data_IF_902705679672
#
_entry.id   IF_902705679672
#
_cell.length_a   1.000
_cell.length_b   1.000
_cell.length_c   1.000
_cell.angle_alpha   90.00
_cell.angle_beta   90.00
_cell.angle_gamma   90.00
#
_symmetry.space_group_name_H-M   'P 1'
#
loop_
_entity.id
_entity.type
_entity.pdbx_description
1 polymer ?
#
# COMPACT_ATOMS: atom_id res chain seq x y z
N UNK A 1 12.05 -29.24 -0.04
CA UNK A 1 12.13 -28.77 1.54
C UNK A 1 13.15 -27.16 1.84
N UNK A 2 12.02 -26.58 1.57
CA UNK A 2 12.23 -24.81 1.57
C UNK A 2 12.60 -24.55 3.10
N UNK A 3 13.85 -24.14 3.24
CA UNK A 3 14.25 -24.03 4.16
C UNK A 3 13.17 -22.62 5.31
N UNK A 4 12.39 -23.74 6.74
CA UNK A 4 12.07 -22.70 7.08
C UNK A 4 12.30 -21.47 7.66
N UNK A 5 13.70 -21.11 8.04
CA UNK A 5 14.15 -19.62 8.10
C UNK A 5 14.29 -18.72 7.17
N UNK A 6 14.27 -19.05 6.28
CA UNK A 6 14.24 -17.87 4.99
C UNK A 6 12.82 -18.00 4.88
N UNK A 7 11.65 -18.98 4.83
CA UNK A 7 10.46 -19.02 4.81
C UNK A 7 9.57 -17.79 5.83
N UNK A 8 10.38 -18.09 7.14
CA UNK A 8 10.21 -17.02 8.89
C UNK A 8 10.06 -16.33 8.03
N UNK A 9 11.95 -15.80 7.49
CA UNK A 9 12.33 -13.95 7.55
C UNK A 9 11.03 -13.15 6.10
N UNK A 10 10.64 -14.38 5.30
CA UNK A 10 9.24 -13.40 4.58
C UNK A 10 8.44 -12.93 5.37
N UNK A 11 7.96 -14.24 6.16
CA UNK A 11 7.07 -13.92 7.03
C UNK A 11 6.68 -12.74 7.98
N UNK A 12 7.81 -12.09 8.37
CA UNK A 12 7.89 -10.96 8.83
C UNK A 12 7.61 -9.31 8.12
N UNK A 13 8.24 -9.66 7.03
CA UNK A 13 7.94 -8.67 5.88
C UNK A 13 6.31 -8.47 5.64
N UNK A 14 5.56 -9.44 5.45
CA UNK A 14 4.38 -10.04 5.21
C UNK A 14 3.04 -9.35 6.15
N UNK A 15 3.95 -9.88 7.70
CA UNK A 15 3.01 -9.02 8.68
C UNK A 15 3.33 -7.59 9.09
N UNK A 16 4.87 -6.98 8.73
CA UNK A 16 5.02 -5.40 8.99
C UNK A 16 3.78 -4.54 7.74
N UNK A 17 4.00 -5.32 6.36
CA UNK A 17 3.51 -4.86 5.41
C UNK A 17 1.97 -4.45 5.38
N UNK A 18 1.37 -6.07 5.58
CA UNK A 18 0.02 -6.18 5.46
C UNK A 18 -0.78 -5.24 7.01
N UNK A 19 -0.29 -5.21 7.98
CA UNK A 19 -0.49 -4.44 9.18
C UNK A 19 -1.00 -3.12 9.05
N UNK A 20 -0.45 -2.28 7.71
CA UNK A 20 -0.34 -1.19 7.65
C UNK A 20 -1.76 -0.96 6.43
N UNK A 21 -2.17 -2.01 5.73
CA UNK A 21 -3.33 -2.13 5.05
C UNK A 21 -4.52 -2.31 5.77
N UNK A 22 -4.45 -2.09 7.04
CA UNK A 22 -5.51 -2.52 8.07
C UNK A 22 -5.89 -0.98 8.59
N UNK A 23 -7.05 -0.07 7.97
CA UNK A 23 -7.21 0.87 8.92
C UNK A 23 -8.63 0.91 9.16
N UNK A 24 -9.12 1.92 10.11
CA UNK A 24 -10.67 1.93 10.20
C UNK A 24 -10.82 1.61 11.97
N UNK A 25 -12.05 1.44 12.11
CA UNK A 25 -12.43 1.35 13.68
C UNK A 25 -12.17 -0.06 14.35
N UNK A 26 -11.38 -1.21 13.24
CA UNK A 26 -10.88 -2.46 13.76
C UNK A 26 -9.23 -2.40 13.99
N UNK A 27 -8.67 -1.48 13.34
CA UNK A 27 -6.76 -1.32 13.05
C UNK A 27 -6.04 -1.58 14.25
N UNK A 28 -6.87 -1.36 15.73
CA UNK A 28 -5.80 -1.66 17.22
C UNK A 28 -6.11 -3.08 16.86
N UNK A 29 -7.31 -4.09 17.27
CA UNK A 29 -7.83 -5.14 17.11
C UNK A 29 -6.98 -6.19 16.53
N UNK A 30 -7.05 -5.91 15.22
CA UNK A 30 -5.90 -6.46 14.03
C UNK A 30 -4.19 -6.35 14.44
N UNK A 31 -3.87 -4.98 14.74
CA UNK A 31 -2.59 -5.04 15.26
C UNK A 31 -2.35 -6.22 16.69
N UNK A 32 -2.83 -6.27 17.48
CA UNK A 32 -2.55 -7.60 18.61
C UNK A 32 -3.21 -8.44 18.16
N UNK A 33 -3.58 -8.93 16.77
CA UNK A 33 -4.22 -9.98 16.24
C UNK A 33 -4.17 -10.44 14.73
N UNK A 34 -2.93 -10.52 14.01
CA UNK A 34 -2.61 -10.45 13.21
C UNK A 34 -2.66 -11.26 12.32
N UNK A 35 -3.32 -12.49 12.82
CA UNK A 35 -3.66 -13.74 12.35
C UNK A 35 -4.99 -13.64 11.70
N UNK A 36 -5.95 -12.48 12.65
CA UNK A 36 -7.45 -12.50 12.03
C UNK A 36 -7.42 -11.52 10.92
N UNK A 37 -6.48 -11.13 10.10
CA UNK A 37 -6.71 -10.05 9.18
C UNK A 37 -7.74 -10.89 7.95
N UNK A 38 -6.98 -12.10 7.73
CA UNK A 38 -7.52 -12.68 7.13
C UNK A 38 -8.66 -13.75 7.07
N UNK A 39 -9.40 -13.84 8.37
CA UNK A 39 -10.19 -14.89 8.89
C UNK A 39 -11.68 -15.09 8.43
N UNK A 40 -11.73 -13.37 8.35
CA UNK A 40 -13.14 -13.42 7.45
C UNK A 40 -13.21 -13.27 5.74
N UNK A 41 -14.17 -14.13 5.81
CA UNK A 41 -13.76 -14.55 4.15
C UNK A 41 -14.94 -13.34 3.39
N UNK A 42 -15.65 -13.12 4.08
CA UNK A 42 -16.92 -12.73 3.74
C UNK A 42 -16.37 -10.82 3.27
N UNK A 43 -15.94 -10.35 4.25
CA UNK A 43 -15.11 -8.92 4.30
C UNK A 43 -14.26 -8.75 3.20
N UNK A 44 -12.96 -10.23 3.11
CA UNK A 44 -12.19 -9.95 1.81
C UNK A 44 -12.42 -10.13 0.70
N UNK A 45 -13.77 -10.83 0.48
CA UNK A 45 -14.63 -10.80 -0.63
C UNK A 45 -15.42 -9.21 -0.68
N UNK A 46 -15.88 -8.41 -0.03
CA UNK A 46 -16.07 -7.49 0.13
C UNK A 46 -15.61 -6.05 -0.57
N UNK A 47 -14.02 -6.35 -0.09
CA UNK A 47 -12.63 -5.70 -0.70
C UNK A 47 -12.63 -5.90 -1.87
N UNK A 48 -12.64 -7.49 -2.90
CA UNK A 48 -12.20 -7.49 -3.71
C UNK A 48 -13.03 -7.30 -4.66
N UNK A 49 -14.27 -7.18 -4.56
CA UNK A 49 -15.47 -6.52 -4.87
C UNK A 49 -15.47 -5.23 -4.97
N UNK A 50 -15.17 -4.13 -3.78
CA UNK A 50 -14.75 -3.01 -4.32
C UNK A 50 -13.92 -2.83 -4.73
N UNK A 51 -12.79 -3.78 -5.16
CA UNK A 51 -11.49 -2.90 -6.24
C UNK A 51 -12.08 -3.88 -7.51
N UNK A 52 -12.89 -4.18 -7.98
CA UNK A 52 -13.56 -5.21 -8.86
C UNK A 52 -12.42 -6.10 -9.62
N UNK A 53 -12.45 -6.76 -8.13
CA UNK A 53 -11.66 -8.52 -8.68
C UNK A 53 -12.75 -9.43 -8.19
N UNK A 54 -13.00 -10.44 -9.02
CA UNK A 54 -13.93 -11.22 -9.15
C UNK A 54 -13.80 -12.52 -9.03
N UNK A 55 -12.41 -12.82 -10.13
CA UNK A 55 -11.97 -14.00 -9.98
C UNK A 55 -10.41 -14.20 -9.90
N UNK A 56 -9.49 -15.58 -10.21
CA UNK A 56 -8.59 -15.82 -10.12
C UNK A 56 -7.63 -14.67 -11.06
N UNK A 57 -8.33 -14.93 -12.74
CA UNK A 57 -7.40 -14.09 -13.93
C UNK A 57 -7.34 -12.88 -13.61
N UNK A 58 -8.64 -11.31 -12.86
CA UNK A 58 -8.35 -10.51 -12.45
C UNK A 58 -7.50 -10.64 -10.76
N UNK A 59 -7.70 -11.36 -10.21
CA UNK A 59 -6.43 -10.70 -9.16
C UNK A 59 -4.86 -10.56 -9.58
N UNK A 60 -4.70 -11.84 -10.76
CA UNK A 60 -3.36 -11.87 -11.32
C UNK A 60 -3.16 -11.06 -11.97
N UNK A 61 -3.95 -10.39 -12.73
CA UNK A 61 -3.75 -9.21 -13.29
C UNK A 61 -3.26 -7.98 -12.88
N UNK A 62 -4.63 -7.47 -11.77
CA UNK A 62 -4.50 -6.67 -10.55
C UNK A 62 -2.97 -6.61 -9.45
N UNK A 63 -2.68 -7.63 -9.47
CA UNK A 63 -1.23 -7.86 -8.67
C UNK A 63 0.01 -7.84 -9.88
N UNK A 64 -0.04 -8.13 -10.57
CA UNK A 64 1.16 -7.82 -11.95
C UNK A 64 0.82 -6.52 -12.31
N UNK A 65 -0.10 -5.89 -12.33
CA UNK A 65 -0.34 -4.43 -12.76
C UNK A 65 0.07 -3.90 -11.95
N UNK A 66 0.04 -3.78 -10.29
CA UNK A 66 0.16 -3.42 -9.04
C UNK A 66 1.76 -3.17 -8.90
N UNK A 67 2.68 -4.69 -8.89
CA UNK A 67 4.30 -4.53 -8.90
C UNK A 67 4.45 -4.19 -10.31
N UNK A 68 4.22 -3.84 -11.43
CA UNK A 68 4.81 -2.94 -12.51
C UNK A 68 4.60 -1.99 -12.80
N UNK A 69 3.27 -1.35 -12.22
CA UNK A 69 2.96 -0.13 -12.46
C UNK A 69 2.74 0.49 -11.18
N UNK A 70 1.41 0.35 -10.43
CA UNK A 70 0.62 0.61 -9.80
C UNK A 70 0.36 2.02 -9.93
N UNK A 71 -0.12 2.56 -8.51
CA UNK A 71 -0.91 4.00 -8.52
C UNK A 71 0.46 4.60 -8.59
N UNK A 72 1.88 4.19 -8.16
CA UNK A 72 2.84 5.10 -8.10
C UNK A 72 3.31 5.53 -9.49
N UNK A 73 3.41 5.23 -10.66
CA UNK A 73 3.62 5.17 -12.09
C UNK A 73 2.60 6.63 -12.05
N UNK A 74 1.37 6.76 -11.77
CA UNK A 74 0.86 8.30 -12.04
C UNK A 74 0.97 9.46 -11.44
N UNK A 75 1.27 8.55 -10.02
CA UNK A 75 1.63 10.07 -9.25
C UNK A 75 2.99 10.08 -9.34
N UNK A 76 4.02 9.42 -9.96
CA UNK A 76 4.98 9.79 -10.80
C UNK A 76 4.97 11.14 -11.83
N UNK A 77 3.66 10.42 -12.57
CA UNK A 77 3.44 11.34 -13.57
C UNK A 77 3.02 12.91 -13.47
N UNK A 78 2.57 12.55 -11.66
CA UNK A 78 1.80 13.96 -11.78
C UNK A 78 2.42 14.97 -11.01
N UNK A 79 3.20 14.09 -10.22
CA UNK A 79 4.38 14.73 -9.64
C UNK A 79 5.53 15.47 -10.60
N UNK A 80 5.82 15.03 -11.95
CA UNK A 80 7.02 15.44 -12.72
C UNK A 80 6.40 16.70 -13.17
N UNK A 81 4.62 16.42 -13.92
CA UNK A 81 3.87 17.51 -14.15
C UNK A 81 4.03 19.07 -13.57
N UNK A 82 3.56 18.84 -12.01
CA UNK A 82 3.91 19.67 -11.11
C UNK A 82 5.56 20.33 -10.76
N UNK A 83 6.01 19.90 -10.73
CA UNK A 83 8.01 20.22 -10.73
C UNK A 83 7.97 20.75 -12.16
N UNK A 84 7.75 20.62 -13.28
CA UNK A 84 8.16 21.10 -14.21
C UNK A 84 7.77 22.45 -14.78
N UNK A 85 7.07 23.03 -13.76
CA UNK A 85 5.99 24.40 -14.39
C UNK A 85 6.62 25.34 -13.34
N UNK A 86 6.20 26.17 -13.86
CA UNK A 86 6.39 27.79 -12.95
C UNK A 86 5.16 27.53 -12.12
N UNK A 87 5.19 28.12 -10.72
CA UNK A 87 4.26 28.21 -9.58
C UNK A 87 3.44 28.85 -10.05
N UNK A 88 3.03 30.11 -10.81
CA UNK A 88 1.12 30.36 -11.22
C UNK A 88 1.01 29.06 -12.27
N UNK A 89 1.46 28.20 -13.28
CA UNK A 89 1.48 27.62 -13.75
C UNK A 89 0.66 26.39 -13.29
N UNK A 90 1.63 26.09 -12.12
CA UNK A 90 1.44 25.12 -11.23
C UNK A 90 -0.24 25.15 -10.28
N UNK A 91 -0.27 26.04 -9.57
CA UNK A 91 -1.72 26.60 -9.43
C UNK A 91 -2.65 26.25 -9.97
N UNK A 92 -2.68 26.62 -11.40
CA UNK A 92 -4.00 26.71 -12.89
C UNK A 92 -3.97 24.78 -12.88
N UNK A 93 -3.46 24.42 -12.77
CA UNK A 93 -3.26 22.96 -13.47
C UNK A 93 -4.45 22.26 -12.98
N UNK A 94 -5.50 21.58 -13.64
CA UNK A 94 -6.69 20.75 -13.29
C UNK A 94 -7.64 21.64 -12.67
N UNK A 95 -7.73 22.86 -13.00
CA UNK A 95 -8.81 23.56 -12.32
C UNK A 95 -9.87 23.47 -13.64
N UNK A 96 -9.54 22.68 -14.96
CA UNK A 96 -10.73 22.50 -15.89
C UNK A 96 -10.81 21.01 -16.31
N UNK A 97 -10.78 20.50 -14.58
CA UNK A 97 -10.99 19.12 -14.86
C UNK A 97 -12.12 18.97 -14.30
N UNK A 98 -13.21 17.85 -14.38
CA UNK A 98 -14.84 17.91 -13.74
C UNK A 98 -14.63 16.53 -13.06
N UNK A 99 -13.24 15.97 -13.08
CA UNK A 99 -13.25 14.57 -12.60
C UNK A 99 -12.60 14.37 -11.23
N UNK A 100 -13.19 14.33 -9.84
CA UNK A 100 -13.38 14.37 -8.69
C UNK A 100 -11.87 13.54 -8.37
N UNK A 101 -11.58 12.42 -8.97
CA UNK A 101 -10.66 11.42 -8.54
C UNK A 101 -9.26 12.03 -9.37
N UNK A 102 -9.55 12.65 -10.19
CA UNK A 102 -8.28 13.45 -10.97
C UNK A 102 -8.00 14.89 -9.84
N UNK A 103 -8.87 15.72 -9.79
CA UNK A 103 -8.96 16.58 -8.72
C UNK A 103 -8.39 16.38 -7.50
N UNK A 104 -8.82 15.16 -6.64
CA UNK A 104 -7.71 14.63 -5.38
C UNK A 104 -6.60 14.22 -5.32
N UNK A 105 -6.70 13.33 -6.91
CA UNK A 105 -4.98 12.62 -6.88
C UNK A 105 -3.75 14.25 -6.98
N UNK A 106 -4.59 15.26 -7.87
CA UNK A 106 -3.69 16.22 -8.11
C UNK A 106 -3.26 17.23 -6.61
N UNK A 107 -4.28 17.25 -5.94
CA UNK A 107 -4.60 18.05 -4.52
C UNK A 107 -3.57 17.27 -3.81
N UNK A 108 -3.47 16.00 -3.10
CA UNK A 108 -2.50 15.23 -3.11
C UNK A 108 -1.37 15.72 -3.16
N UNK A 109 -0.86 14.81 -4.43
CA UNK A 109 0.60 15.36 -5.33
C UNK A 109 0.79 17.05 -5.04
N UNK A 110 0.17 18.08 -4.98
CA UNK A 110 0.59 19.24 -4.36
C UNK A 110 1.11 19.42 -3.13
N UNK A 111 -0.09 18.92 -2.48
CA UNK A 111 0.35 18.76 -1.01
C UNK A 111 1.95 18.39 -0.59
N UNK A 112 1.80 17.00 -1.17
CA UNK A 112 3.54 16.58 -0.74
C UNK A 112 4.41 16.64 -1.46
N UNK A 113 4.28 17.36 -2.34
CA UNK A 113 5.44 18.45 -3.60
C UNK A 113 6.99 18.45 -2.28
N UNK A 114 7.72 18.02 -2.89
CA UNK A 114 9.36 18.24 -2.25
C UNK A 114 9.21 17.69 -1.29
N UNK A 115 8.59 16.90 -0.15
CA UNK A 115 8.70 16.39 1.08
C UNK A 115 8.87 14.23 0.61
N UNK A 116 9.05 13.96 -0.57
CA UNK A 116 8.53 12.52 -0.87
C UNK A 116 9.77 12.00 -1.45
N UNK A 117 10.05 10.97 -0.69
CA UNK A 117 11.19 9.80 -1.08
C UNK A 117 11.42 10.11 -2.53
N UNK A 118 12.57 9.85 -3.33
CA UNK A 118 12.35 9.58 -4.66
C UNK A 118 11.80 8.44 -5.73
N UNK A 119 11.01 7.45 -3.96
CA UNK A 119 10.64 5.91 -4.74
C UNK A 119 9.22 6.56 -4.96
N UNK A 120 8.79 7.44 -4.29
CA UNK A 120 7.13 8.24 -4.38
C UNK A 120 6.26 7.20 -3.42
N UNK A 121 5.47 6.67 -3.82
CA UNK A 121 4.49 5.91 -2.98
C UNK A 121 4.17 4.66 -3.04
N UNK A 122 5.63 4.16 -3.65
CA UNK A 122 5.68 2.71 -3.80
C UNK A 122 5.56 1.57 -2.93
N UNK A 123 5.51 2.23 -1.53
CA UNK A 123 5.18 1.43 -0.52
C UNK A 123 3.79 0.66 -0.27
N UNK A 124 3.43 2.01 -0.73
CA UNK A 124 1.36 1.94 -1.34
C UNK A 124 1.19 0.52 -1.79
N UNK A 125 1.55 0.55 -3.16
CA UNK A 125 1.61 -0.21 -4.17
C UNK A 125 2.49 -2.11 -3.53
N UNK A 126 3.42 -2.00 -3.27
CA UNK A 126 3.61 -3.45 -2.77
C UNK A 126 3.05 -4.10 -1.66
N UNK A 127 3.01 -2.89 -0.43
CA UNK A 127 1.97 -3.50 0.49
C UNK A 127 0.47 -3.84 -0.02
N UNK A 128 -0.25 -3.18 -0.84
CA UNK A 128 -1.54 -3.93 -1.46
C UNK A 128 -1.45 -4.99 -2.44
N UNK A 129 -0.17 -5.31 -3.06
CA UNK A 129 0.67 -6.16 -3.49
C UNK A 129 0.84 -7.52 -2.73
N UNK A 130 0.76 -7.30 -1.82
CA UNK A 130 1.31 -8.60 -0.28
C UNK A 130 -0.11 -8.74 -0.12
N UNK A 131 -0.94 -8.12 0.73
CA UNK A 131 -2.22 -8.09 0.93
C UNK A 131 -3.04 -8.58 0.48
N UNK A 132 -3.42 -8.36 -1.33
CA UNK A 132 -4.06 -9.27 -2.00
C UNK A 132 -3.84 -10.80 -2.24
N UNK A 133 -2.33 -11.04 -2.75
CA UNK A 133 -1.98 -11.95 -2.39
C UNK A 133 -2.37 -12.86 -1.07
N UNK A 134 -1.98 -12.33 -0.70
CA UNK A 134 -2.67 -13.31 0.95
C UNK A 134 -3.82 -13.62 1.06
N UNK A 135 -5.13 -12.22 0.89
CA UNK A 135 -6.22 -12.61 0.75
C UNK A 135 -6.72 -13.76 -0.36
N UNK A 136 -6.67 -13.57 -1.61
CA UNK A 136 -6.17 -14.25 -2.56
C UNK A 136 -6.32 -15.50 -2.30
N UNK A 137 -5.48 -16.10 -1.81
CA UNK A 137 -4.74 -17.39 -1.34
C UNK A 137 -6.24 -17.63 -0.39
N UNK A 138 -6.77 -16.75 0.41
CA UNK A 138 -7.41 -17.41 1.24
C UNK A 138 -9.18 -17.23 0.89
N UNK A 139 -9.34 -16.75 -0.21
CA UNK A 139 -10.52 -16.86 -0.54
C UNK A 139 -10.68 -17.97 -1.76
N UNK A 140 -9.13 -18.81 -2.26
CA UNK A 140 -8.68 -19.77 -2.89
C UNK A 140 -8.46 -19.69 -4.21
N UNK A 141 -8.11 -18.01 -4.88
CA UNK A 141 -7.83 -17.52 -6.09
C UNK A 141 -6.23 -17.97 -6.63
N UNK A 142 -5.56 -18.09 -5.41
CA UNK A 142 -4.34 -18.32 -5.64
C UNK A 142 -3.99 -19.89 -4.88
N UNK A 143 -3.11 -20.57 -5.27
CA UNK A 143 -2.31 -21.13 -4.60
C UNK A 143 -1.35 -21.07 -3.61
N UNK A 144 -0.70 -21.48 -1.98
CA UNK A 144 0.35 -21.79 -1.36
C UNK A 144 1.44 -20.93 -2.03
N UNK A 145 1.27 -21.45 -3.31
CA UNK A 145 2.91 -21.70 -3.95
C UNK A 145 2.84 -20.32 -5.13
N UNK A 146 1.44 -19.69 -5.77
CA UNK A 146 1.44 -18.23 -6.35
C UNK A 146 1.53 -17.22 -5.30
N UNK A 147 1.25 -17.64 -3.95
CA UNK A 147 0.96 -16.45 -3.04
C UNK A 147 1.88 -15.98 -2.42
N UNK A 148 3.36 -17.18 -2.85
CA UNK A 148 4.82 -16.88 -2.30
C UNK A 148 5.43 -16.66 -3.64
N UNK A 149 5.44 -16.63 -4.97
CA UNK A 149 6.15 -16.42 -6.16
C UNK A 149 5.59 -14.96 -6.24
N UNK A 150 4.25 -14.28 -5.81
CA UNK A 150 4.37 -12.67 -5.72
C UNK A 150 4.78 -12.26 -4.80
N UNK A 151 5.41 -12.44 -3.21
CA UNK A 151 5.73 -12.08 -2.38
C UNK A 151 7.35 -12.09 -2.72
N UNK A 152 8.10 -12.94 -3.04
CA UNK A 152 9.31 -13.22 -3.41
C UNK A 152 9.71 -12.17 -4.51
N UNK A 153 8.76 -11.77 -5.76
CA UNK A 153 9.45 -10.80 -6.22
C UNK A 153 9.23 -8.79 -5.67
N UNK A 154 8.33 -8.81 -4.86
CA UNK A 154 7.94 -7.69 -4.36
C UNK A 154 8.95 -7.57 -3.40
N UNK A 155 9.79 -8.85 -2.41
CA UNK A 155 10.46 -8.15 -0.85
C UNK A 155 11.64 -7.50 -1.67
N UNK A 156 12.26 -8.22 -2.77
CA UNK A 156 13.71 -7.34 -2.90
C UNK A 156 13.44 -6.11 -3.54
N UNK A 157 12.16 -5.30 -4.37
CA UNK A 157 11.87 -3.94 -4.60
C UNK A 157 12.03 -3.58 -3.23
N UNK A 158 10.85 -3.78 -2.20
CA UNK A 158 10.97 -3.07 -0.60
C UNK A 158 12.65 -2.97 -0.24
N UNK A 159 13.33 -3.89 -0.30
CA UNK A 159 14.74 -3.69 0.33
C UNK A 159 15.38 -2.85 -0.50
N UNK A 160 15.68 -2.99 -1.74
CA UNK A 160 16.13 -2.10 -2.94
C UNK A 160 15.69 -0.46 -2.94
N UNK A 161 14.32 -0.26 -2.41
CA UNK A 161 13.53 1.30 -2.52
C UNK A 161 13.06 1.60 -1.52
N UNK A 162 13.88 1.08 0.30
CA UNK A 162 13.52 1.65 1.52
C UNK A 162 14.82 1.02 2.11
N UNK A 163 15.61 2.27 3.19
CA UNK A 163 16.41 2.05 3.78
C UNK A 163 16.14 1.87 5.34
N UNK A 164 14.78 2.58 5.22
CA UNK A 164 14.12 2.64 6.69
C UNK A 164 12.60 1.92 6.30
N UNK A 165 12.07 1.80 7.89
CA UNK A 165 10.40 1.67 7.84
C UNK A 165 10.06 2.87 7.93
N UNK A 166 10.32 3.83 8.90
CA UNK A 166 10.02 5.48 8.42
C UNK A 166 9.72 5.62 7.32
N UNK A 167 10.87 5.62 6.35
CA UNK A 167 10.46 6.16 5.13
C UNK A 167 9.18 5.01 3.90
N UNK A 168 9.02 4.33 4.39
CA UNK A 168 8.50 3.09 3.86
C UNK A 168 6.89 3.03 4.80
N UNK A 169 6.85 3.76 5.84
CA UNK A 169 5.68 4.14 6.07
C UNK A 169 5.45 5.29 5.41
N UNK A 170 5.81 6.76 5.36
CA UNK A 170 5.40 7.70 5.30
C UNK A 170 5.23 7.65 3.32
N UNK A 171 5.66 6.83 2.91
CA UNK A 171 5.68 6.40 1.22
C UNK A 171 4.06 5.36 1.16
N UNK A 172 3.99 4.69 2.19
CA UNK A 172 2.66 3.56 2.04
C UNK A 172 1.23 5.19 2.29
N UNK A 173 1.38 5.45 3.40
CA UNK A 173 0.47 6.92 3.54
C UNK A 173 0.07 7.63 2.77
N UNK A 174 1.47 8.49 1.89
CA UNK A 174 0.63 9.52 0.87
C UNK A 174 0.00 8.45 -0.20
N UNK A 175 0.73 7.32 -0.27
CA UNK A 175 0.10 6.39 -1.15
C UNK A 175 -1.26 5.89 -1.22
N UNK A 176 -1.87 5.98 -0.08
CA UNK A 176 -3.16 5.62 0.95
C UNK A 176 -4.36 6.78 0.34
N UNK A 177 -3.68 8.15 0.86
CA UNK A 177 -4.47 9.02 0.63
C UNK A 177 -4.30 9.79 -0.95
N UNK A 178 -3.25 9.10 -1.68
CA UNK A 178 -3.19 9.40 -2.70
C UNK A 178 -4.41 8.43 -3.81
N UNK A 179 -4.38 7.18 -3.37
CA UNK A 179 -5.75 6.42 -4.03
C UNK A 179 -6.96 6.34 -3.06
N UNK A 180 -7.32 6.67 -2.10
CA UNK A 180 -8.58 6.48 -1.96
C UNK A 180 -9.33 7.63 -2.34
N UNK A 181 -10.71 7.23 -3.05
CA UNK A 181 -11.46 7.42 -3.60
C UNK A 181 -12.83 8.19 -2.60
N UNK A 182 -12.79 8.04 -1.74
CA UNK A 182 -13.57 8.55 -0.41
C UNK A 182 -13.40 9.42 1.08
N UNK A 183 -11.73 9.65 0.72
CA UNK A 183 -10.97 9.90 2.20
C UNK A 183 -10.53 11.54 1.78
N UNK A 184 -11.47 12.24 2.30
CA UNK A 184 -11.39 13.79 2.75
C UNK A 184 -11.03 13.75 3.75
N UNK A 185 -10.40 14.99 4.92
CA UNK A 185 -9.22 15.29 5.66
C UNK A 185 -9.57 14.16 7.15
N UNK A 186 -11.04 13.38 7.20
CA UNK A 186 -11.46 12.38 8.31
C UNK A 186 -10.13 11.71 8.23
N UNK A 187 -10.30 10.78 7.14
CA UNK A 187 -9.22 9.35 7.49
C UNK A 187 -8.03 9.42 8.21
N UNK A 188 -6.96 10.72 7.56
CA UNK A 188 -6.01 11.42 8.25
C UNK A 188 -6.20 11.53 9.66
N UNK A 189 -7.38 12.55 10.17
CA UNK A 189 -7.37 12.68 11.43
C UNK A 189 -8.20 11.16 12.34
N UNK A 190 -8.66 10.52 11.81
CA UNK A 190 -9.17 9.22 12.54
C UNK A 190 -8.40 8.04 12.51
N UNK A 191 -6.98 8.39 11.48
CA UNK A 191 -6.44 6.88 11.31
C UNK A 191 -4.64 7.63 11.98
N UNK A 192 -4.48 8.81 11.99
CA UNK A 192 -3.37 9.30 12.78
C UNK A 192 -2.90 8.76 13.98
N UNK A 193 -3.56 8.85 14.75
CA UNK A 193 -3.15 7.96 16.62
C UNK A 193 -3.17 6.72 15.85
N UNK A 194 -3.42 5.89 15.04
CA UNK A 194 -3.45 4.19 14.61
C UNK A 194 -2.06 4.28 13.93
N UNK A 195 -1.58 5.27 12.85
CA UNK A 195 -0.15 5.12 12.33
C UNK A 195 0.81 5.47 13.01
N UNK A 196 0.51 6.80 14.48
CA UNK A 196 1.51 6.79 15.48
C UNK A 196 1.74 5.90 15.84
N UNK A 197 0.74 5.17 16.45
CA UNK A 197 1.13 3.68 17.13
C UNK A 197 1.72 2.98 16.36
N UNK A 198 1.33 2.35 15.14
CA UNK A 198 2.42 1.94 14.49
C UNK A 198 3.48 2.31 14.03
N UNK A 199 3.50 3.25 13.93
CA UNK A 199 5.10 4.26 14.35
C UNK A 199 6.35 3.75 15.44
N UNK A 200 5.26 4.17 16.30
CA UNK A 200 5.93 4.19 17.84
C UNK A 200 6.02 2.99 18.71
N UNK A 201 4.25 1.99 18.40
CA UNK A 201 4.45 0.50 19.02
C UNK A 201 5.69 -0.15 18.10
N UNK A 202 6.01 -0.66 19.15
CA UNK A 202 7.00 -2.07 18.85
C UNK A 202 6.79 -2.74 18.49
N UNK A 203 6.00 -3.11 17.21
CA UNK A 203 5.47 -4.06 16.45
C UNK A 203 6.52 -4.81 16.42
N UNK A 204 7.03 -6.08 16.75
CA UNK A 204 8.33 -6.47 16.29
C UNK A 204 8.45 -7.20 15.03
N UNK A 205 7.41 -7.35 14.35
CA UNK A 205 7.70 -7.78 12.49
C UNK A 205 8.57 -6.97 11.79
N UNK A 206 8.52 -5.25 12.16
CA UNK A 206 9.11 -4.40 11.82
C UNK A 206 10.26 -3.73 12.05
N UNK A 207 10.59 -4.55 13.68
CA UNK A 207 11.98 -5.00 13.87
C UNK A 207 13.19 -6.13 13.29
N UNK A 208 11.76 -7.33 13.00
CA UNK A 208 12.24 -8.71 12.27
C UNK A 208 12.79 -8.21 11.07
N UNK A 209 12.07 -7.73 10.24
CA UNK A 209 12.16 -7.20 9.11
C UNK A 209 13.41 -6.08 8.85
N UNK A 210 14.27 -6.76 8.20
CA UNK A 210 15.49 -5.59 8.50
C UNK A 210 15.66 -5.24 6.82
N UNK A 211 15.37 -3.74 6.64
CA UNK A 211 15.12 -3.34 5.36
C UNK A 211 17.53 -2.53 4.85
N UNK A 212 17.53 -3.30 6.33
CA UNK A 212 19.12 -2.77 5.85
C UNK A 212 19.91 -4.29 6.14
#
# INVERSE_FOLDING_TARGET
MTDTAAQKALNDYVEAMTSLCIVGKFGDYFLHNPEMIFERRSVIRGLFNFWSITDTQGLKQNLEWTIAEGARKEFAELYSRLTSVSEAERASIGHNTDDPTHKHRLSVVRQYLWRMPTVGIAAHDYSMAVYRACAGRKLGYLTEQEKWAYIEEVIPMVKKDFSSWKDYLYSFHVGAVFTSHLLNADYINENSVLLTKLLFSRNDSFRRASLS
#
